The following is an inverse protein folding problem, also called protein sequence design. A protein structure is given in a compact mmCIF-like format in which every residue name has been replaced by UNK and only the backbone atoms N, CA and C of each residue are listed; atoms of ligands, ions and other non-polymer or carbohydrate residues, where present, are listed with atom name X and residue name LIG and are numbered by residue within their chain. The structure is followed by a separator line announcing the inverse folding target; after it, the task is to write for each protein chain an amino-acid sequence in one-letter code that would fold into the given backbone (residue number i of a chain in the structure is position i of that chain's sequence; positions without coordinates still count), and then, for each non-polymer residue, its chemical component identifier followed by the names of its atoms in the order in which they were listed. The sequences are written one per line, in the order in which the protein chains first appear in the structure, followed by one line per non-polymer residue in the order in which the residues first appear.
data_IF_154725388257
#
_entry.id   IF_154725388257
#
_cell.length_a   1.000
_cell.length_b   1.000
_cell.length_c   1.000
_cell.angle_alpha   90.00
_cell.angle_beta   90.00
_cell.angle_gamma   90.00
#
_symmetry.space_group_name_H-M   'P 1'
#
loop_
_entity.id
_entity.type
_entity.pdbx_description
1 polymer ?
#
# COMPACT_ATOMS: atom_id res chain seq x y z
N UNK A 1 10.87 4.02 -19.70
CA UNK A 1 9.93 3.98 -20.56
C UNK A 1 8.56 2.85 -20.59
N UNK A 2 8.92 1.95 -20.83
CA UNK A 2 8.30 0.54 -20.82
C UNK A 2 7.25 0.43 -19.76
N UNK A 3 8.08 0.79 -18.45
CA UNK A 3 6.98 0.63 -17.01
C UNK A 3 6.34 1.49 -16.96
N UNK A 4 6.53 2.66 -17.52
CA UNK A 4 5.43 4.07 -17.19
C UNK A 4 4.26 3.60 -17.90
N UNK A 5 4.47 3.45 -19.41
CA UNK A 5 3.60 3.23 -20.60
C UNK A 5 2.56 2.25 -20.05
N UNK A 6 3.48 0.64 -19.44
CA UNK A 6 2.70 -0.09 -19.20
C UNK A 6 1.40 0.56 -17.81
N UNK A 7 1.93 1.36 -16.75
CA UNK A 7 1.01 1.60 -15.75
C UNK A 7 0.03 2.48 -16.38
N UNK A 8 0.26 3.24 -17.33
CA UNK A 8 -0.56 4.88 -17.99
C UNK A 8 -1.68 3.70 -18.37
N UNK A 9 -1.10 2.48 -19.73
CA UNK A 9 -2.62 1.65 -20.11
C UNK A 9 -2.67 1.33 -19.04
N UNK A 10 -2.81 0.38 -18.18
CA UNK A 10 -3.41 -0.15 -17.42
C UNK A 10 -4.14 0.64 -16.14
N UNK A 11 -4.18 2.20 -15.93
CA UNK A 11 -4.63 3.10 -15.35
C UNK A 11 -5.70 3.76 -16.04
N UNK A 12 -5.72 3.96 -17.43
CA UNK A 12 -6.54 4.53 -18.08
C UNK A 12 -7.87 3.51 -18.16
N UNK A 13 -7.24 1.77 -18.46
CA UNK A 13 -8.73 0.66 -18.42
C UNK A 13 -9.34 0.73 -17.04
N UNK A 14 -8.50 1.31 -16.07
CA UNK A 14 -8.99 1.30 -14.84
C UNK A 14 -9.91 2.16 -14.89
N UNK A 15 -9.76 3.44 -14.99
CA UNK A 15 -10.31 4.35 -15.08
C UNK A 15 -11.70 4.75 -15.93
N UNK A 16 -11.23 3.71 -17.19
CA UNK A 16 -12.76 3.69 -18.42
C UNK A 16 -13.32 2.48 -17.64
N UNK A 17 -13.62 1.96 -17.14
CA UNK A 17 -14.14 0.97 -16.48
C UNK A 17 -14.53 1.03 -14.97
N UNK A 18 -14.15 2.20 -14.58
CA UNK A 18 -15.63 3.33 -13.50
C UNK A 18 -14.87 2.93 -12.07
N UNK A 19 -13.59 2.55 -11.51
CA UNK A 19 -12.83 2.45 -10.64
C UNK A 19 -13.16 4.12 -9.91
N UNK A 20 -12.55 3.45 -8.72
CA UNK A 20 -13.33 5.04 -7.73
C UNK A 20 -11.73 5.24 -7.17
N UNK A 21 -10.83 4.59 -7.18
CA UNK A 21 -9.21 4.85 -6.68
C UNK A 21 -8.43 4.15 -7.64
N UNK A 22 -7.14 4.43 -8.09
CA UNK A 22 -6.32 3.73 -8.64
C UNK A 22 -5.18 3.73 -7.32
N UNK A 23 -4.72 2.06 -7.31
CA UNK A 23 -3.37 1.60 -6.71
C UNK A 23 -2.12 1.54 -7.48
N UNK A 24 -1.04 2.30 -7.04
CA UNK A 24 0.31 2.01 -7.76
C UNK A 24 1.18 1.70 -6.90
N UNK A 25 1.32 0.01 -7.82
CA UNK A 25 2.67 -0.84 -7.02
C UNK A 25 3.92 -0.98 -7.48
N UNK A 26 5.12 -1.25 -7.11
CA UNK A 26 5.77 -1.92 -7.69
C UNK A 26 5.96 -3.33 -7.85
N UNK A 27 4.91 -4.05 -8.15
CA UNK A 27 4.72 -5.40 -8.32
C UNK A 27 5.68 -6.15 -8.91
N UNK A 28 6.13 -5.49 -9.87
CA UNK A 28 7.17 -6.52 -11.24
C UNK A 28 8.72 -6.43 -10.04
N UNK A 29 8.94 -5.66 -9.08
CA UNK A 29 10.27 -5.71 -8.23
C UNK A 29 10.63 -7.06 -7.81
N UNK A 30 9.79 -8.06 -7.51
CA UNK A 30 9.76 -9.31 -7.36
C UNK A 30 11.36 -10.26 -7.65
N UNK A 31 12.13 -10.73 -6.48
CA UNK A 31 11.82 -10.67 -5.12
C UNK A 31 11.89 -9.64 -4.57
N UNK A 32 11.10 -9.09 -3.53
CA UNK A 32 10.96 -7.64 -2.70
C UNK A 32 11.89 -7.52 -1.34
N UNK A 33 12.26 -6.32 -1.66
CA UNK A 33 12.91 -5.92 0.11
C UNK A 33 12.23 -6.18 0.98
N UNK A 34 12.46 -6.67 1.53
CA UNK A 34 11.70 -6.81 3.20
C UNK A 34 11.14 -5.22 3.62
N UNK A 35 11.98 -4.51 3.70
CA UNK A 35 11.55 -3.47 4.50
C UNK A 35 12.18 -1.65 3.77
N UNK A 36 13.35 -1.36 3.67
CA UNK A 36 13.73 -0.27 3.05
C UNK A 36 14.04 -0.72 1.40
N UNK A 37 13.65 -0.02 0.14
CA UNK A 37 13.89 -0.03 -1.13
C UNK A 37 14.61 0.82 -1.52
N UNK A 38 15.88 0.57 -2.58
CA UNK A 38 16.64 1.18 -2.87
C UNK A 38 16.22 2.83 -4.08
N UNK A 39 17.04 3.89 -3.56
CA UNK A 39 16.73 4.88 -4.10
C UNK A 39 15.80 5.34 -5.37
N UNK A 40 16.70 4.22 -6.03
CA UNK A 40 16.31 4.36 -7.29
C UNK A 40 14.79 3.66 -7.81
N UNK A 41 13.98 2.71 -6.93
CA UNK A 41 12.90 2.57 -6.82
C UNK A 41 11.78 3.29 -6.33
N UNK A 42 12.11 4.52 -5.60
CA UNK A 42 11.71 5.89 -5.04
C UNK A 42 11.31 6.35 -6.48
N UNK A 43 12.88 7.09 -7.34
CA UNK A 43 12.24 7.82 -8.66
C UNK A 43 11.85 6.99 -9.45
N UNK A 44 11.63 5.44 -9.79
CA UNK A 44 11.23 5.63 -10.65
C UNK A 44 9.53 4.77 -10.63
N UNK A 45 8.87 4.99 -9.25
CA UNK A 45 7.72 4.70 -8.63
C UNK A 45 7.18 6.45 -9.54
N UNK A 46 7.68 7.17 -8.25
CA UNK A 46 7.11 8.63 -8.47
C UNK A 46 7.40 9.13 -9.96
N UNK A 47 8.35 8.63 -10.42
CA UNK A 47 7.44 9.12 -12.13
C UNK A 47 6.33 8.23 -12.72
N UNK A 48 6.54 7.27 -12.33
CA UNK A 48 4.93 6.58 -12.72
C UNK A 48 3.77 7.12 -12.11
N UNK A 49 3.64 7.30 -10.93
CA UNK A 49 2.80 7.67 -9.77
C UNK A 49 2.22 8.96 -10.97
N UNK A 50 3.32 10.02 -11.22
CA UNK A 50 3.18 11.43 -12.04
C UNK A 50 2.71 11.07 -13.21
N UNK A 51 3.21 10.04 -13.85
CA UNK A 51 2.59 9.81 -15.60
C UNK A 51 0.95 9.25 -15.60
N UNK A 52 0.89 8.34 -14.48
CA UNK A 52 -0.49 7.65 -14.03
C UNK A 52 -1.62 8.83 -14.13
N UNK A 53 -1.21 9.69 -12.94
CA UNK A 53 -2.08 11.10 -12.73
C UNK A 53 -2.10 11.94 -13.87
N UNK A 54 -0.55 11.93 -14.83
CA UNK A 54 -1.46 12.85 -16.13
C UNK A 54 -2.46 12.20 -16.76
N UNK A 55 -2.80 11.14 -16.93
CA UNK A 55 -3.37 9.97 -17.46
C UNK A 55 -4.94 10.47 -17.54
N UNK A 56 -5.17 9.93 -15.33
CA UNK A 56 -6.96 9.75 -14.94
C UNK A 56 -7.10 11.07 -14.78
N UNK A 57 -5.64 12.39 -14.35
CA UNK A 57 -6.38 13.50 -14.09
C UNK A 57 -6.40 13.60 -12.40
N UNK A 58 -6.98 14.89 -11.69
CA UNK A 58 -6.92 14.66 -10.35
C UNK A 58 -8.37 14.06 -9.83
N UNK A 59 -9.33 14.23 -10.55
CA UNK A 59 -10.94 13.62 -10.11
C UNK A 59 -10.76 12.46 -9.44
N UNK A 60 -9.63 11.94 -9.72
CA UNK A 60 -9.65 10.16 -9.92
C UNK A 60 -8.69 9.80 -8.33
N UNK A 61 -8.52 9.84 -7.36
CA UNK A 61 -7.82 9.40 -6.09
C UNK A 61 -7.11 8.48 -6.17
N UNK A 62 -5.68 8.32 -6.02
CA UNK A 62 -3.94 8.01 -6.09
C UNK A 62 -3.65 8.02 -4.98
N UNK A 63 -3.29 5.63 -4.88
CA UNK A 63 -2.74 5.30 -3.69
C UNK A 63 -1.07 4.48 -4.09
N UNK A 64 -0.56 5.27 -3.35
CA UNK A 64 0.95 4.21 -3.97
C UNK A 64 1.38 2.90 -2.54
N UNK A 65 1.99 1.75 -2.91
CA UNK A 65 2.12 1.17 -2.51
C UNK A 65 3.53 0.86 -2.58
N UNK A 66 4.24 0.86 -1.20
CA UNK A 66 6.09 0.22 -1.86
C UNK A 66 6.34 -1.30 -1.29
N UNK A 67 6.14 -2.54 -1.92
CA UNK A 67 6.35 -3.69 -1.37
C UNK A 67 8.04 -3.67 -1.31
N UNK A 68 8.30 -4.34 -0.03
CA UNK A 68 7.15 -5.47 0.49
C UNK A 68 6.56 -4.67 1.73
N UNK A 69 7.12 -3.45 2.28
CA UNK A 69 6.77 -2.64 3.50
C UNK A 69 7.30 -1.33 3.95
N UNK A 70 8.05 -0.69 2.66
CA UNK A 70 8.57 0.64 2.81
C UNK A 70 7.21 1.60 3.25
N UNK A 71 6.83 1.72 4.19
CA UNK A 71 6.04 2.96 4.09
C UNK A 71 6.52 4.29 4.14
N UNK A 72 7.72 4.51 4.75
CA UNK A 72 8.71 5.35 4.01
C UNK A 72 8.85 6.33 3.17
N UNK A 73 9.08 5.42 1.92
CA UNK A 73 8.98 5.51 0.87
C UNK A 73 7.94 5.81 0.30
N UNK A 74 6.78 4.96 0.52
CA UNK A 74 4.78 5.66 -0.28
C UNK A 74 4.89 6.80 0.24
N UNK A 75 4.82 7.18 1.69
CA UNK A 75 4.41 8.84 2.32
C UNK A 75 5.42 9.60 1.23
N UNK A 76 6.57 9.41 0.95
CA UNK A 76 7.96 10.27 0.56
C UNK A 76 7.34 10.65 -1.12
N UNK A 77 6.61 9.53 -1.60
CA UNK A 77 6.35 9.17 -3.20
C UNK A 77 4.79 10.36 -3.38
N UNK A 78 3.82 10.05 -2.00
CA UNK A 78 2.62 10.49 -1.83
C UNK A 78 2.50 12.15 -1.52
N UNK A 79 3.35 12.35 -0.79
CA UNK A 79 3.88 14.04 -0.59
C UNK A 79 4.50 14.57 -1.72
N UNK A 80 5.16 13.45 -2.71
CA UNK A 80 6.12 13.97 -3.77
C UNK A 80 4.74 14.34 -5.34
N UNK A 81 4.06 13.33 -4.98
CA UNK A 81 2.78 13.23 -6.30
C UNK A 81 1.79 13.81 -6.25
N UNK A 82 1.00 14.17 -4.77
CA UNK A 82 -0.10 14.40 -4.43
C UNK A 82 -1.15 13.66 -4.19
N UNK A 83 -0.60 11.83 -4.33
CA UNK A 83 -1.25 10.90 -3.42
C UNK A 83 -2.22 11.03 -2.87
N UNK A 84 -3.61 10.62 -2.26
CA UNK A 84 -4.17 10.81 -1.61
C UNK A 84 -4.32 9.08 -0.29
N UNK A 85 -3.69 8.43 -0.70
CA UNK A 85 -3.13 7.27 0.19
C UNK A 85 -2.04 6.66 -0.10
N UNK A 86 -1.54 5.90 1.18
CA UNK A 86 -0.69 4.89 1.06
C UNK A 86 -1.06 3.42 1.64
N UNK A 87 -0.88 2.59 0.83
CA UNK A 87 -1.10 1.36 1.54
C UNK A 87 0.26 0.76 2.27
N UNK A 88 -0.15 -0.04 3.19
CA UNK A 88 1.12 -0.68 4.41
C UNK A 88 0.45 -1.62 4.34
N UNK A 89 1.41 -2.95 4.50
CA UNK A 89 1.28 -4.43 4.20
C UNK A 89 1.05 -5.32 5.60
N UNK A 90 1.98 -4.54 6.20
CA UNK A 90 2.39 -5.10 8.11
C UNK A 90 2.41 -3.49 8.85
N UNK A 91 1.82 -2.95 8.80
CA UNK A 91 1.87 -1.74 9.65
C UNK A 91 1.64 -1.76 11.18
N UNK A 92 1.02 -2.69 12.25
CA UNK A 92 1.01 -3.38 13.59
C UNK A 92 1.76 -4.64 13.03
N UNK A 93 2.41 -5.04 14.75
CA UNK A 93 2.58 -6.54 14.74
C UNK A 93 4.05 -7.19 14.36
N UNK A 94 3.39 -8.07 13.61
CA UNK A 94 4.70 -8.97 13.02
C UNK A 94 4.23 -10.14 12.18
N UNK A 95 4.46 -10.18 10.88
CA UNK A 95 4.41 -11.29 9.94
C UNK A 95 5.41 -12.31 9.47
N UNK A 96 5.64 -13.36 8.91
CA UNK A 96 6.45 -14.41 8.78
C UNK A 96 6.28 -14.20 6.58
N UNK A 97 6.92 -13.74 6.20
CA UNK A 97 6.44 -13.57 4.76
C UNK A 97 8.34 -14.57 3.80
N UNK A 98 7.95 -14.38 2.54
CA UNK A 98 9.08 -15.03 1.53
C UNK A 98 10.07 -14.22 2.02
N UNK A 99 10.02 -13.03 2.45
CA UNK A 99 11.18 -12.00 2.68
C UNK A 99 12.03 -11.97 4.23
N UNK A 100 11.51 -13.14 4.94
CA UNK A 100 11.74 -13.52 6.65
C UNK A 100 10.41 -12.84 7.24
N UNK A 101 10.64 -11.80 8.20
CA UNK A 101 9.66 -11.39 9.06
C UNK A 101 9.68 -9.93 8.92
N UNK A 102 8.61 -9.60 8.56
CA UNK A 102 8.11 -8.10 8.41
C UNK A 102 7.32 -7.72 9.81
N UNK A 103 8.04 -6.35 10.14
CA UNK A 103 7.57 -5.35 11.68
C UNK A 103 7.32 -4.38 11.41
N UNK A 104 5.65 -4.20 12.09
CA UNK A 104 4.99 -2.90 11.44
C UNK A 104 5.75 -1.69 12.51
N UNK A 105 5.60 -0.77 12.02
CA UNK A 105 6.16 0.64 12.08
C UNK A 105 5.24 1.72 12.17
N UNK A 106 3.92 1.20 12.73
CA UNK A 106 3.11 2.37 13.08
C UNK A 106 3.41 3.55 13.34
N UNK A 107 4.30 3.75 14.25
CA UNK A 107 4.92 4.66 15.34
C UNK A 107 5.71 5.18 14.55
N UNK A 108 6.50 4.91 13.55
CA UNK A 108 7.18 5.49 12.45
C UNK A 108 6.33 6.10 11.42
N UNK A 109 5.73 5.37 10.73
CA UNK A 109 4.51 5.86 9.31
C UNK A 109 3.75 7.11 9.96
N UNK A 110 3.15 7.01 11.29
CA UNK A 110 1.97 8.18 11.52
C UNK A 110 2.72 9.01 12.01
N UNK A 111 4.00 9.14 12.64
CA UNK A 111 4.99 10.38 12.79
C UNK A 111 5.40 10.77 11.76
N UNK A 112 5.46 10.12 10.54
CA UNK A 112 6.40 10.95 9.19
C UNK A 112 5.03 11.83 8.53
N UNK A 113 4.09 10.70 8.68
CA UNK A 113 2.76 11.07 8.03
C UNK A 113 2.27 12.49 8.31
N UNK A 114 2.60 13.14 9.53
CA UNK A 114 2.27 14.42 10.48
C UNK A 114 3.03 15.32 9.79
N UNK A 115 4.27 14.97 9.43
CA UNK A 115 5.20 15.93 9.41
C UNK A 115 4.99 16.26 7.81
N UNK A 116 5.86 15.33 6.70
CA UNK A 116 5.26 15.43 5.07
C UNK A 116 4.13 15.38 4.43
N UNK A 117 2.93 14.61 5.13
CA UNK A 117 1.85 14.69 4.16
C UNK A 117 0.48 14.01 4.81
N UNK A 118 0.89 15.28 5.90
CA UNK A 118 -0.64 15.17 6.84
C UNK A 118 -2.20 14.81 6.15
N UNK A 119 -2.41 14.83 4.74
CA UNK A 119 -3.69 14.62 4.29
C UNK A 119 -3.47 12.85 3.82
N UNK A 120 -2.49 12.60 3.86
CA UNK A 120 -2.98 11.25 3.06
C UNK A 120 -3.05 10.19 3.79
N UNK A 121 -3.87 9.62 3.63
CA UNK A 121 -4.61 8.88 4.07
C UNK A 121 -3.77 7.24 4.29
N UNK A 122 -3.45 6.47 5.54
CA UNK A 122 -2.83 5.18 5.80
C UNK A 122 -4.23 3.87 5.08
N UNK A 123 -3.59 3.10 4.88
CA UNK A 123 -4.49 2.11 4.28
C UNK A 123 -3.69 0.92 4.44
N UNK A 124 -4.40 0.18 5.35
CA UNK A 124 -3.48 -1.25 6.37
C UNK A 124 -4.27 -2.33 5.80
N UNK A 125 -3.31 -3.43 5.67
CA UNK A 125 -3.54 -4.74 4.94
C UNK A 125 -4.27 -5.47 7.11
N UNK A 126 -5.50 -5.78 6.75
CA UNK A 126 -5.44 -6.79 7.86
C UNK A 126 -5.18 -8.73 7.33
N UNK A 127 -4.14 -9.10 7.89
CA UNK A 127 -3.17 -10.41 7.03
C UNK A 127 -3.50 -10.05 5.41
N UNK A 128 -2.36 -9.45 5.54
CA UNK A 128 -2.07 -9.56 3.86
C UNK A 128 -1.37 -10.64 3.41
N UNK A 129 -2.31 -11.26 2.23
CA UNK A 129 -1.48 -12.27 1.62
C UNK A 129 -0.41 -12.64 1.57
N UNK A 130 0.03 -13.93 1.40
CA UNK A 130 1.64 -14.48 1.44
C UNK A 130 2.18 -13.88 2.98
N UNK A 131 1.93 -14.15 3.81
CA UNK A 131 2.17 -13.80 5.15
C UNK A 131 1.65 -14.58 5.88
N UNK A 132 2.16 -14.88 7.22
CA UNK A 132 1.62 -15.70 8.69
C UNK A 132 1.70 -14.76 9.51
N UNK A 133 0.89 -14.24 10.42
CA UNK A 133 1.04 -13.57 11.73
C UNK A 133 2.13 -14.77 12.60
N UNK A 134 2.86 -13.73 13.38
CA UNK A 134 3.88 -14.35 14.18
C UNK A 134 2.97 -14.68 15.76
N UNK A 135 2.19 -13.75 16.21
CA UNK A 135 0.52 -14.52 17.35
C UNK A 135 -0.13 -14.40 16.05
N UNK A 136 -1.27 -15.42 16.55
CA UNK A 136 -2.08 -15.43 15.99
C UNK A 136 -3.21 -14.29 17.42
N UNK A 137 -4.22 -13.71 16.65
CA UNK A 137 -5.23 -12.74 17.18
C UNK A 137 -6.64 -13.15 16.36
N UNK A 138 -7.90 -12.64 17.29
CA UNK A 138 -8.86 -12.43 15.99
C UNK A 138 -8.98 -11.29 14.69
N UNK A 139 -10.04 -11.69 13.60
CA UNK A 139 -9.31 -11.12 12.74
C UNK A 139 -9.75 -9.40 13.26
N UNK A 140 -10.90 -9.30 14.03
CA UNK A 140 -11.77 -8.47 14.66
C UNK A 140 -11.00 -7.57 15.47
N UNK A 141 -10.09 -8.14 16.44
CA UNK A 141 -9.00 -7.60 16.94
C UNK A 141 -7.86 -6.96 16.40
N UNK A 142 -7.57 -7.47 15.19
CA UNK A 142 -6.30 -7.09 14.46
C UNK A 142 -7.08 -5.96 13.59
N UNK A 143 -8.52 -5.77 13.61
CA UNK A 143 -8.84 -4.77 12.67
C UNK A 143 -8.53 -3.59 14.01
N UNK A 144 -9.35 -3.29 15.02
CA UNK A 144 -9.85 -2.87 15.68
C UNK A 144 -7.98 -1.95 15.92
N UNK A 145 -7.14 -2.59 16.43
CA UNK A 145 -5.62 -2.48 17.13
C UNK A 145 -4.98 -1.44 15.44
N UNK A 146 -5.41 -1.96 14.46
CA UNK A 146 -5.09 -0.95 13.26
C UNK A 146 -5.62 0.19 12.89
N UNK A 147 -6.81 0.32 13.62
CA UNK A 147 -7.51 1.31 13.27
C UNK A 147 -7.32 2.14 14.61
N UNK A 148 -7.37 1.93 15.95
CA UNK A 148 -7.64 2.53 17.08
C UNK A 148 -5.76 2.94 17.58
N UNK A 149 -4.80 1.80 17.06
CA UNK A 149 -3.32 2.14 17.83
C UNK A 149 -2.50 2.40 16.57
N UNK A 150 -2.86 1.55 15.65
CA UNK A 150 -2.39 1.94 14.19
C UNK A 150 -2.47 3.40 13.38
N UNK A 151 -3.78 3.99 13.77
CA UNK A 151 -4.00 4.85 13.20
C UNK A 151 -4.16 4.80 11.74
N UNK A 152 -4.68 3.71 11.09
CA UNK A 152 -5.34 3.47 9.94
C UNK A 152 -6.64 4.43 9.48
N UNK A 153 -6.62 4.61 8.47
CA UNK A 153 -7.96 5.31 8.18
C UNK A 153 -8.88 4.48 7.14
N UNK A 154 -7.99 3.00 6.51
CA UNK A 154 -9.12 2.51 5.85
C UNK A 154 -8.27 0.78 6.12
N UNK A 155 -9.31 -0.17 6.21
CA UNK A 155 -8.66 -1.13 6.63
C UNK A 155 -8.80 -2.06 5.03
N UNK A 156 -7.50 -2.92 5.06
CA UNK A 156 -7.61 -3.79 3.41
C UNK A 156 -7.75 -5.07 3.71
N UNK A 157 -9.00 -6.19 3.82
CA UNK A 157 -9.49 -7.31 3.51
C UNK A 157 -8.90 -8.13 2.24
N UNK A 158 -8.12 -8.77 2.63
CA UNK A 158 -7.86 -9.43 1.05
C UNK A 158 -8.06 -11.25 0.81
N UNK A 159 -8.20 -11.77 -0.52
CA UNK A 159 -8.37 -13.07 -0.40
C UNK A 159 -6.87 -13.67 0.23
N UNK A 160 -6.92 -15.09 0.58
CA UNK A 160 -5.41 -15.57 0.61
C UNK A 160 -4.42 -15.41 -0.12
N UNK A 161 -4.74 -15.51 -1.57
CA UNK A 161 -3.64 -15.44 -2.62
C UNK A 161 -3.82 -14.44 -3.33
N UNK A 162 -2.95 -13.79 -4.13
CA UNK A 162 -3.12 -12.65 -5.43
C UNK A 162 -4.40 -13.45 -6.11
N UNK A 163 -5.52 -12.70 -6.83
CA UNK A 163 -6.27 -13.35 -7.32
C UNK A 163 -7.56 -13.81 -7.05
N UNK A 164 -7.06 -14.18 -5.41
CA UNK A 164 -8.41 -14.93 -5.02
C UNK A 164 -9.42 -13.95 -4.20
N UNK A 165 -10.15 -14.69 -4.32
CA UNK A 165 -11.54 -13.85 -4.17
C UNK A 165 -11.52 -13.58 -2.18
N UNK A 166 -11.94 -12.50 -1.95
CA UNK A 166 -11.68 -12.03 -0.28
C UNK A 166 -13.45 -12.77 0.09
N UNK A 167 -13.25 -13.56 1.49
CA UNK A 167 -14.04 -14.00 2.01
C UNK A 167 -14.65 -13.68 3.16
N UNK A 168 -16.07 -13.41 2.12
CA UNK A 168 -17.26 -12.49 2.63
C UNK A 168 -17.35 -12.91 4.71
N UNK A 169 -16.96 -13.88 5.44
CA UNK A 169 -17.28 -14.32 6.51
C UNK A 169 -16.18 -13.07 7.28
N UNK A 170 -14.90 -13.21 6.56
CA UNK A 170 -13.73 -12.23 7.03
C UNK A 170 -14.40 -10.67 7.30
N UNK A 171 -15.55 -10.10 6.72
CA UNK A 171 -15.81 -8.88 6.49
C UNK A 171 -17.31 -7.99 7.41
N UNK A 172 -17.72 -9.77 7.61
CA UNK A 172 -18.73 -9.62 9.15
C UNK A 172 -18.77 -9.56 10.36
#
# INVERSE_FOLDING_TARGET
ADVELAACRDAGVLAEAGFDAIMVENFGDRPFYPDVVPPWTIAALTRCVLAVRAVVGTSLPLGVNVLRNDARAALSIAAATGSQAIRVNVHIGASVTDQGILQGKAHETVRLKRQIAPEVQVWADVRVKHAAPVALRSIIEEAEELHERGEAEALIVSGLRTGGETDPDRLA
#
